data_IF_186267974607
#
_entry.id   IF_186267974607
#
_cell.length_a   1.000
_cell.length_b   1.000
_cell.length_c   1.000
_cell.angle_alpha   90.00
_cell.angle_beta   90.00
_cell.angle_gamma   90.00
#
_symmetry.space_group_name_H-M   'P 1'
#
loop_
_entity.id
_entity.type
_entity.pdbx_description
1 polymer ?
#
# COMPACT_ATOMS: atom_id res chain seq x y z
N UNK A 1 7.51 18.29 2.70
CA UNK A 1 7.59 18.95 1.26
C UNK A 1 6.65 20.33 1.51
N UNK A 2 7.02 21.06 2.45
CA UNK A 2 5.93 22.21 2.46
C UNK A 2 5.52 23.50 0.94
N UNK A 3 4.30 22.61 0.98
CA UNK A 3 3.65 23.67 -0.32
C UNK A 3 2.77 24.36 0.14
N UNK A 4 2.89 25.71 -0.20
CA UNK A 4 2.33 27.37 0.40
C UNK A 4 0.45 26.85 0.05
N UNK A 5 0.06 27.27 1.17
CA UNK A 5 -1.71 26.73 1.30
C UNK A 5 -2.31 27.93 0.61
N UNK A 6 -3.04 27.71 -1.07
CA UNK A 6 -3.24 28.45 -1.59
C UNK A 6 -3.42 27.84 -2.92
N UNK A 7 -2.69 26.71 -3.46
CA UNK A 7 -2.75 25.97 -4.89
C UNK A 7 -3.00 25.13 -5.23
N UNK A 8 -4.00 24.80 -5.94
CA UNK A 8 -5.02 23.51 -7.00
C UNK A 8 -3.75 22.21 -6.61
N UNK A 9 -2.67 22.57 -6.46
CA UNK A 9 -1.14 21.54 -6.91
C UNK A 9 -1.46 20.84 -5.34
N UNK A 10 -2.21 21.17 -4.43
CA UNK A 10 -2.32 20.10 -2.79
C UNK A 10 -3.19 19.01 -3.32
N UNK A 11 -4.33 19.77 -3.94
CA UNK A 11 -5.57 18.29 -4.38
C UNK A 11 -4.72 18.05 -5.29
N UNK A 12 -4.39 17.90 -6.34
CA UNK A 12 -3.62 16.96 -6.89
C UNK A 12 -2.17 16.02 -6.83
N UNK A 13 -1.57 16.30 -5.60
CA UNK A 13 -0.70 15.73 -4.59
C UNK A 13 -2.00 14.25 -4.06
N UNK A 14 -2.25 15.10 -3.15
CA UNK A 14 -3.22 14.20 -2.42
C UNK A 14 -3.98 13.14 -3.44
N UNK A 15 -4.84 13.60 -4.63
CA UNK A 15 -5.37 12.25 -4.86
C UNK A 15 -4.25 11.72 -5.41
N UNK A 16 -2.99 11.88 -6.59
CA UNK A 16 -2.18 11.08 -6.90
C UNK A 16 -1.66 9.88 -5.45
N UNK A 17 -1.50 10.67 -4.31
CA UNK A 17 -1.10 9.90 -3.40
C UNK A 17 -2.11 8.78 -3.14
N UNK A 18 -3.01 9.04 -2.96
CA UNK A 18 -4.51 7.97 -3.20
C UNK A 18 -4.23 7.13 -4.36
N UNK A 19 -4.29 7.16 -4.95
CA UNK A 19 -4.04 6.54 -6.48
C UNK A 19 -2.22 5.67 -6.20
N UNK A 20 -1.78 5.88 -6.16
CA UNK A 20 -0.57 5.28 -5.36
C UNK A 20 -0.78 4.17 -4.09
N UNK A 21 -1.44 4.97 -3.95
CA UNK A 21 -1.50 3.45 -2.28
C UNK A 21 -2.46 2.48 -2.92
N UNK A 22 -3.58 2.66 -3.77
CA UNK A 22 -4.27 1.64 -4.35
C UNK A 22 -3.67 1.26 -5.50
N UNK A 23 -2.95 0.89 -5.68
CA UNK A 23 -1.83 0.48 -6.60
C UNK A 23 -1.12 -0.45 -6.25
N UNK A 24 -0.08 0.04 -4.70
CA UNK A 24 0.34 -0.74 -3.78
C UNK A 24 -0.19 -2.01 -3.02
N UNK A 25 -1.60 -1.41 -3.15
CA UNK A 25 -2.82 -2.30 -2.15
C UNK A 25 -2.86 -3.52 -3.11
N UNK A 26 -3.09 -3.73 -3.84
CA UNK A 26 -3.46 -4.44 -5.00
C UNK A 26 -2.06 -5.45 -5.34
N UNK A 27 -1.07 -4.26 -5.56
CA UNK A 27 0.35 -5.25 -5.59
C UNK A 27 0.61 -5.75 -4.39
N UNK A 28 0.64 -5.66 -3.35
CA UNK A 28 0.57 -6.20 -2.16
C UNK A 28 -0.35 -7.71 -2.25
N UNK A 29 -1.43 -7.47 -2.46
CA UNK A 29 -2.71 -8.52 -2.42
C UNK A 29 -2.22 -9.77 -3.57
N UNK A 30 -1.63 -9.22 -4.24
CA UNK A 30 -1.12 -10.28 -5.46
C UNK A 30 0.02 -10.80 -5.10
N UNK A 31 0.92 -9.61 -4.89
CA UNK A 31 2.51 -10.69 -4.06
C UNK A 31 1.85 -11.61 -2.72
N UNK A 32 1.04 -11.41 -2.18
CA UNK A 32 0.64 -12.28 -1.20
C UNK A 32 -0.09 -13.49 -1.49
N UNK A 33 -0.56 -13.43 -2.17
CA UNK A 33 -1.40 -14.40 -2.98
C UNK A 33 -0.37 -15.13 -3.92
N UNK A 34 0.71 -14.75 -4.28
CA UNK A 34 1.56 -15.45 -4.96
C UNK A 34 2.70 -16.41 -4.19
N UNK A 35 2.72 -15.47 -2.66
CA UNK A 35 3.99 -16.05 -2.15
C UNK A 35 3.12 -17.61 -1.26
N UNK A 36 1.84 -17.41 -0.78
CA UNK A 36 1.00 -18.32 -0.54
C UNK A 36 0.92 -19.52 -1.44
N UNK A 37 1.16 -19.19 -2.95
CA UNK A 37 1.28 -20.47 -3.89
C UNK A 37 2.80 -21.19 -3.92
N UNK A 38 3.60 -20.32 -3.82
CA UNK A 38 4.84 -20.87 -3.70
C UNK A 38 4.96 -21.58 -2.30
N UNK A 39 4.40 -20.69 -1.59
CA UNK A 39 4.63 -21.84 -0.49
C UNK A 39 4.01 -23.20 0.13
N UNK A 40 2.92 -22.94 -0.14
CA UNK A 40 2.10 -24.66 -0.21
C UNK A 40 2.56 -25.46 -1.10
N UNK A 41 2.70 -24.68 -2.52
CA UNK A 41 2.85 -25.47 -3.73
C UNK A 41 1.77 -26.52 -4.06
N UNK A 42 1.53 -26.79 -5.35
CA UNK A 42 1.03 -27.89 -5.73
C UNK A 42 1.21 -28.50 -6.56
N UNK A 43 1.22 -30.02 -6.41
CA UNK A 43 2.07 -30.77 -7.07
C UNK A 43 1.08 -31.49 -8.32
N UNK A 44 -0.08 -31.01 -8.00
CA UNK A 44 -1.14 -31.49 -9.54
C UNK A 44 -0.94 -30.13 -10.78
N UNK A 45 -1.01 -29.06 -10.25
CA UNK A 45 -0.28 -27.72 -11.15
C UNK A 45 1.36 -27.79 -11.66
N UNK A 46 1.94 -28.73 -11.63
CA UNK A 46 3.41 -28.99 -11.52
C UNK A 46 4.50 -27.80 -10.49
N UNK A 47 3.59 -26.92 -9.90
CA UNK A 47 4.36 -25.98 -9.07
C UNK A 47 5.06 -26.55 -7.76
N UNK A 48 6.23 -27.00 -7.62
CA UNK A 48 6.87 -27.69 -6.47
C UNK A 48 7.20 -26.47 -5.09
N UNK A 49 6.84 -27.08 -4.03
CA UNK A 49 6.92 -25.49 -3.05
C UNK A 49 8.96 -24.97 -3.18
N UNK A 50 8.91 -23.91 -3.77
CA UNK A 50 10.20 -23.69 -3.99
C UNK A 50 10.55 -22.75 -2.84
N UNK A 51 10.01 -22.52 -1.99
CA UNK A 51 10.04 -22.23 -0.25
C UNK A 51 10.79 -23.06 0.43
N UNK A 52 10.64 -24.72 0.07
CA UNK A 52 11.29 -26.08 0.74
C UNK A 52 12.61 -25.98 -0.02
N UNK A 53 12.45 -25.85 -1.18
CA UNK A 53 14.03 -25.84 -1.85
C UNK A 53 15.24 -24.63 -2.04
N UNK A 54 14.59 -23.49 -1.72
CA UNK A 54 15.34 -22.60 -1.19
C UNK A 54 14.75 -21.43 -0.35
N UNK A 55 15.05 -21.93 1.26
CA UNK A 55 14.45 -20.87 2.07
C UNK A 55 15.04 -19.97 2.33
N UNK A 56 16.07 -19.33 1.55
CA UNK A 56 16.75 -17.97 1.56
C UNK A 56 15.39 -17.18 1.04
N UNK A 57 15.34 -17.61 -0.34
CA UNK A 57 14.52 -16.90 -1.08
C UNK A 57 13.18 -16.63 -0.49
N UNK A 58 12.57 -17.48 0.39
CA UNK A 58 11.18 -17.37 0.62
C UNK A 58 11.18 -16.13 1.70
N UNK A 59 12.43 -15.89 2.63
CA UNK A 59 12.49 -15.42 4.01
C UNK A 59 12.70 -14.13 3.39
N UNK A 60 13.32 -13.75 2.24
CA UNK A 60 13.34 -12.61 1.82
C UNK A 60 12.22 -11.84 1.42
N UNK A 61 11.47 -12.62 0.23
CA UNK A 61 10.34 -11.88 -0.18
C UNK A 61 9.51 -11.80 0.87
N UNK A 62 9.58 -12.91 2.02
CA UNK A 62 8.44 -12.42 3.11
C UNK A 62 8.41 -11.12 4.11
N UNK A 63 10.05 -10.53 4.25
CA UNK A 63 10.03 -9.70 4.43
C UNK A 63 10.15 -8.57 3.81
N UNK A 64 10.19 -8.53 2.85
CA UNK A 64 10.17 -6.98 1.56
C UNK A 64 8.82 -7.07 1.71
N UNK A 65 7.53 -8.16 1.38
CA UNK A 65 6.24 -8.00 1.33
C UNK A 65 5.85 -6.90 2.96
N UNK A 66 6.51 -8.44 4.20
CA UNK A 66 6.12 -7.13 5.34
C UNK A 66 6.48 -5.75 5.64
N UNK A 67 7.30 -5.50 5.09
CA UNK A 67 8.11 -4.34 5.30
C UNK A 67 7.38 -3.66 4.32
N UNK A 68 6.66 -3.72 3.15
CA UNK A 68 5.39 -2.54 2.49
C UNK A 68 4.90 -2.89 2.87
N UNK A 69 4.39 -3.92 3.41
CA UNK A 69 2.83 -3.25 4.38
C UNK A 69 2.90 -2.19 5.49
N UNK A 70 3.98 -2.46 6.36
CA UNK A 70 3.99 -1.82 6.85
C UNK A 70 3.91 -0.16 6.65
N UNK A 71 5.17 0.17 5.22
CA UNK A 71 4.83 1.23 4.21
C UNK A 71 3.70 1.75 4.30
N UNK A 72 2.85 0.43 3.63
CA UNK A 72 1.60 1.00 3.20
C UNK A 72 0.44 1.24 4.37
N UNK A 73 0.70 1.21 5.40
CA UNK A 73 -0.32 1.72 6.60
C UNK A 73 0.15 2.70 7.22
N UNK A 74 1.01 2.85 7.54
CA UNK A 74 2.14 4.60 7.55
C UNK A 74 1.38 5.65 6.48
N UNK A 75 1.20 5.13 5.35
CA UNK A 75 0.98 5.58 4.03
C UNK A 75 -0.58 6.47 4.41
N UNK A 76 -1.61 5.39 4.60
CA UNK A 76 -2.77 5.16 4.53
C UNK A 76 -3.12 5.96 5.49
N UNK A 77 -2.79 6.18 6.96
CA UNK A 77 -2.83 6.67 8.29
C UNK A 77 -2.58 8.38 7.64
N UNK A 78 -1.36 8.46 7.10
CA UNK A 78 -1.39 10.01 6.98
C UNK A 78 -2.02 10.34 5.96
N UNK A 79 -2.63 9.61 5.07
CA UNK A 79 -3.51 10.22 4.10
C UNK A 79 -4.99 10.81 4.78
N UNK A 80 -5.26 9.67 5.54
CA UNK A 80 -6.54 9.33 6.29
C UNK A 80 -6.63 11.19 7.39
N UNK A 81 -5.32 11.02 8.45
CA UNK A 81 -5.05 12.10 8.82
C UNK A 81 -4.62 13.52 8.22
N UNK A 82 -4.79 13.72 6.99
CA UNK A 82 -4.98 14.53 5.98
C UNK A 82 -5.89 15.06 5.44
N UNK A 83 -6.53 13.70 5.15
CA UNK A 83 -8.28 13.81 5.12
C UNK A 83 -9.24 14.78 5.92
N UNK A 84 -8.72 14.27 6.94
CA UNK A 84 -9.42 15.04 8.44
C UNK A 84 -9.54 16.43 8.97
N UNK A 85 -8.38 16.74 8.34
CA UNK A 85 -7.85 18.14 8.83
C UNK A 85 -7.96 19.16 7.65
N UNK A 86 -8.27 18.45 6.47
CA UNK A 86 -8.18 19.41 5.00
C UNK A 86 -10.00 19.01 4.79
N UNK A 87 -10.86 18.06 5.85
CA UNK A 87 -12.05 18.18 5.96
C UNK A 87 -12.84 19.24 6.76
N UNK A 88 -12.00 18.99 7.68
CA UNK A 88 -12.51 20.32 8.63
C UNK A 88 -13.22 21.27 8.32
N UNK A 89 -12.26 22.35 7.63
CA UNK A 89 -12.43 23.43 7.27
C UNK A 89 -13.15 23.38 5.65
N UNK A 90 -13.56 22.61 4.99
CA UNK A 90 -14.26 22.40 4.07
C UNK A 90 -15.85 21.96 4.63
N UNK A 91 -16.55 21.36 5.52
CA UNK A 91 -17.71 21.39 6.39
C UNK A 91 -18.03 22.83 7.23
N UNK A 92 -16.84 23.56 7.46
CA UNK A 92 -17.11 24.76 8.03
C UNK A 92 -18.04 26.31 7.24
N UNK A 93 -16.99 25.80 5.78
CA UNK A 93 -17.16 26.45 5.06
C UNK A 93 -18.56 26.65 4.04
N UNK A 94 -19.44 25.32 4.74
CA UNK A 94 -20.94 25.35 4.11
C UNK A 94 -21.76 26.19 4.59
N UNK A 95 -21.85 26.93 5.74
CA UNK A 95 -22.56 27.58 6.29
C UNK A 95 -22.50 28.79 6.25
N UNK A 96 -22.32 29.43 5.45
CA UNK A 96 -22.10 30.84 5.28
C UNK A 96 -22.76 31.54 4.05
#
# INVERSE_FOLDING_TARGET
>A
MAIPSGSQLWKTVIVLDVIVNILVGISLGVGWQTYSLIRQGNIYAGCAPLCGITPYFCSRIMGSLITSTIGFVVSFGLIMGTLHVCVDPFLLGDNS
#
